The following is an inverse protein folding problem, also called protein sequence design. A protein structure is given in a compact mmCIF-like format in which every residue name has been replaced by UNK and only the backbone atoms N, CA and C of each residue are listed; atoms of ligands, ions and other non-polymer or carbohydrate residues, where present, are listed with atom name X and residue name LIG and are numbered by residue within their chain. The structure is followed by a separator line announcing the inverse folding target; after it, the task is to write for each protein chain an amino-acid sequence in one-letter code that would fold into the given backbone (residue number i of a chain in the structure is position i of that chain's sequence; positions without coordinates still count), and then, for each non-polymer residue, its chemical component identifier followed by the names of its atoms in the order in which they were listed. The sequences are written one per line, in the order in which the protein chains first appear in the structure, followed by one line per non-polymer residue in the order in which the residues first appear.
data_IF_429779899710
#
_entry.id   IF_429779899710
#
_cell.length_a   1.000
_cell.length_b   1.000
_cell.length_c   1.000
_cell.angle_alpha   90.00
_cell.angle_beta   90.00
_cell.angle_gamma   90.00
#
_symmetry.space_group_name_H-M   'P 1'
#
loop_
_entity.id
_entity.type
_entity.pdbx_description
1 polymer ?
#
# COMPACT_ATOMS: atom_id res chain seq x y z
N UNK A 1 9.78 14.62 -21.95
CA UNK A 1 9.92 15.14 -20.72
C UNK A 1 9.09 14.91 -19.92
N UNK A 2 7.53 15.05 -20.31
CA UNK A 2 6.47 15.07 -19.20
C UNK A 2 5.86 13.72 -18.95
N UNK A 3 5.80 12.53 -19.68
CA UNK A 3 5.31 11.51 -19.38
C UNK A 3 6.41 10.58 -18.97
N UNK A 4 7.73 10.14 -19.16
CA UNK A 4 8.48 10.00 -17.90
C UNK A 4 8.25 10.00 -16.84
N UNK A 5 8.28 11.29 -16.58
CA UNK A 5 8.67 11.31 -14.83
C UNK A 5 6.72 11.14 -14.40
N UNK A 6 5.54 11.17 -14.71
CA UNK A 6 4.37 10.47 -14.37
C UNK A 6 4.10 9.06 -14.40
N UNK A 7 5.24 8.41 -15.43
CA UNK A 7 5.14 7.04 -15.32
C UNK A 7 6.52 6.57 -13.92
N UNK A 8 7.56 7.28 -13.94
CA UNK A 8 8.70 7.35 -12.83
C UNK A 8 7.39 7.51 -11.26
N UNK A 9 6.61 8.63 -11.90
CA UNK A 9 6.05 9.09 -10.14
C UNK A 9 4.59 7.68 -9.94
N UNK A 10 4.08 7.46 -11.14
CA UNK A 10 3.08 6.06 -10.82
C UNK A 10 3.89 4.83 -10.19
N UNK A 11 5.06 4.52 -10.70
CA UNK A 11 6.19 3.27 -10.35
C UNK A 11 6.15 3.81 -8.93
N UNK A 12 7.06 4.88 -8.75
CA UNK A 12 7.12 5.09 -7.05
C UNK A 12 6.09 5.15 -6.31
N UNK A 13 5.15 5.64 -6.21
CA UNK A 13 3.92 5.30 -5.57
C UNK A 13 3.32 4.14 -5.59
N UNK A 14 2.97 3.29 -6.81
CA UNK A 14 2.69 2.12 -6.79
C UNK A 14 3.91 0.91 -5.54
N UNK A 15 4.86 1.04 -6.05
CA UNK A 15 5.43 0.66 -5.02
C UNK A 15 6.08 1.25 -3.31
N UNK A 16 5.44 2.23 -3.02
CA UNK A 16 5.62 2.99 -1.80
C UNK A 16 4.18 2.43 -1.28
N UNK A 17 3.08 2.19 -1.82
CA UNK A 17 2.17 1.39 -1.66
C UNK A 17 2.12 -0.19 -1.51
N UNK A 18 2.82 -0.38 -2.04
CA UNK A 18 3.10 -2.08 -2.00
C UNK A 18 3.92 -2.51 -0.85
N UNK A 19 4.86 -1.27 -0.36
CA UNK A 19 5.86 -2.03 0.64
C UNK A 19 4.77 -1.52 2.08
N UNK A 20 4.28 -0.37 1.77
CA UNK A 20 3.19 0.05 2.79
C UNK A 20 2.00 -0.86 3.14
N UNK A 21 1.32 -1.49 2.37
CA UNK A 21 0.75 -3.01 2.70
C UNK A 21 1.61 -3.83 3.14
N UNK A 22 2.76 -4.64 2.54
CA UNK A 22 3.37 -5.66 3.37
C UNK A 22 4.10 -5.15 4.61
N UNK A 23 4.18 -4.14 4.99
CA UNK A 23 4.70 -4.04 6.26
C UNK A 23 3.15 -3.99 7.15
N UNK A 24 2.19 -3.49 6.65
CA UNK A 24 0.54 -3.62 7.38
C UNK A 24 0.48 -5.06 7.90
N UNK A 25 0.40 -5.84 6.82
CA UNK A 25 0.79 -6.98 6.50
C UNK A 25 1.62 -8.07 7.99
N UNK A 26 2.80 -7.78 7.60
CA UNK A 26 3.46 -8.07 8.36
C UNK A 26 3.28 -7.70 9.67
N UNK A 27 2.91 -6.54 10.14
CA UNK A 27 2.27 -6.53 11.58
C UNK A 27 0.96 -6.80 12.25
N UNK A 28 0.42 -7.21 11.29
CA UNK A 28 -1.17 -8.19 11.28
C UNK A 28 -0.55 -9.91 12.11
N UNK A 29 0.14 -10.20 10.80
CA UNK A 29 1.44 -11.59 11.17
C UNK A 29 1.78 -11.56 12.69
N UNK A 30 2.91 -10.59 12.77
CA UNK A 30 3.48 -10.56 13.83
C UNK A 30 2.32 -10.27 15.49
N UNK A 31 1.24 -9.51 15.38
CA UNK A 31 0.22 -9.22 16.26
C UNK A 31 -0.49 -10.53 16.60
N UNK A 32 -0.44 -11.36 15.53
CA UNK A 32 -1.43 -12.58 15.64
C UNK A 32 -1.08 -13.71 16.18
N UNK A 33 0.55 -13.88 15.88
CA UNK A 33 1.88 -14.43 16.66
C UNK A 33 1.95 -14.62 18.06
N UNK A 34 1.71 -13.02 18.57
CA UNK A 34 1.76 -12.74 20.02
C UNK A 34 0.67 -12.42 20.87
N UNK A 35 -0.23 -13.83 20.77
CA UNK A 35 -1.48 -13.98 21.10
C UNK A 35 -1.75 -13.37 23.04
N UNK A 36 -0.48 -12.60 23.27
CA UNK A 36 -0.84 -12.20 24.59
C UNK A 36 -0.91 -10.72 25.14
N UNK A 37 -0.95 -9.60 24.12
CA UNK A 37 -0.44 -8.15 23.89
C UNK A 37 -0.79 -7.91 23.37
N UNK A 38 -0.90 -8.16 21.76
CA UNK A 38 -1.91 -6.81 20.86
C UNK A 38 -3.66 -7.20 21.64
N UNK A 39 -3.87 -5.60 21.57
CA UNK A 39 -5.53 -5.28 22.03
C UNK A 39 -6.08 -5.89 20.46
N UNK A 40 -7.20 -5.79 21.00
CA UNK A 40 -8.29 -6.33 19.61
C UNK A 40 -8.72 -5.00 18.93
N UNK A 41 -8.32 -3.91 19.40
CA UNK A 41 -8.18 -2.49 19.14
C UNK A 41 -6.96 -2.22 17.95
N UNK A 42 -5.88 -2.43 18.41
CA UNK A 42 -4.52 -2.36 17.74
C UNK A 42 -4.76 -3.14 16.22
N UNK A 43 -5.11 -4.42 16.36
CA UNK A 43 -5.30 -4.85 15.08
C UNK A 43 -6.74 -4.48 14.27
N UNK A 44 -7.55 -3.66 14.79
CA UNK A 44 -8.75 -3.15 13.96
C UNK A 44 -8.52 -2.08 13.08
N UNK A 45 -7.14 -1.52 13.91
CA UNK A 45 -6.42 -0.27 13.30
C UNK A 45 -6.19 -0.49 12.01
N UNK A 46 -5.04 -1.64 12.34
CA UNK A 46 -4.01 -1.65 11.50
C UNK A 46 -4.79 -2.89 9.88
N UNK A 47 -5.63 -3.66 10.14
CA UNK A 47 -6.76 -3.62 9.47
C UNK A 47 -7.52 -2.36 8.55
N UNK A 48 -7.86 -1.32 9.50
CA UNK A 48 -8.35 -0.41 9.06
C UNK A 48 -7.26 0.58 7.58
N UNK A 49 -6.02 0.64 8.39
CA UNK A 49 -4.38 1.14 7.28
C UNK A 49 -4.76 0.73 6.44
N UNK A 50 -4.75 -1.03 6.22
CA UNK A 50 -4.89 -2.18 5.62
C UNK A 50 -5.69 -1.54 4.08
N UNK A 51 -6.88 -1.89 4.61
CA UNK A 51 -7.60 -1.53 3.75
C UNK A 51 -8.09 -0.35 2.66
N UNK A 52 -7.56 0.84 3.11
CA UNK A 52 -7.06 2.15 3.08
C UNK A 52 -6.01 2.54 1.79
N UNK A 53 -4.83 1.71 2.18
CA UNK A 53 -3.80 1.70 1.91
C UNK A 53 -3.89 0.24 0.07
N UNK A 54 -4.84 -0.36 0.67
CA UNK A 54 -5.45 -1.29 -1.22
C UNK A 54 -6.06 -0.35 -1.67
N UNK A 55 -7.27 0.24 -1.19
CA UNK A 55 -8.25 1.16 -1.43
C UNK A 55 -7.26 2.39 -2.54
N UNK A 56 -6.31 3.18 -2.07
CA UNK A 56 -5.43 3.74 -2.69
C UNK A 56 -4.44 3.24 -3.63
N UNK A 57 -4.33 2.12 -3.66
CA UNK A 57 -3.55 1.15 -4.68
C UNK A 57 -4.48 0.78 -5.89
N UNK A 58 -5.78 0.42 -5.48
CA UNK A 58 -6.83 0.84 -6.49
C UNK A 58 -7.01 1.98 -7.05
N UNK A 59 -7.58 2.96 -6.74
CA UNK A 59 -7.40 4.13 -6.97
C UNK A 59 -6.51 5.03 -8.06
N UNK A 60 -4.94 3.97 -7.97
CA UNK A 60 -3.72 4.68 -8.23
C UNK A 60 -3.85 4.38 -10.01
N UNK A 61 -4.68 3.62 -10.56
CA UNK A 61 -5.32 3.45 -11.86
C UNK A 61 -4.07 2.66 -12.71
N UNK A 62 -4.28 2.85 -14.02
CA UNK A 62 -3.45 1.89 -14.87
C UNK A 62 -2.17 3.10 -14.83
N UNK A 63 -0.84 2.79 -15.01
CA UNK A 63 0.05 3.36 -15.33
C UNK A 63 -0.06 4.16 -16.83
N UNK A 64 0.09 5.64 -16.63
CA UNK A 64 0.15 6.33 -17.36
C UNK A 64 1.25 5.89 -18.61
N UNK A 65 0.44 5.67 -19.84
CA UNK A 65 0.62 5.44 -21.24
C UNK A 65 1.40 6.48 -21.97
N UNK A 66 3.07 6.07 -22.62
CA UNK A 66 3.64 7.17 -23.19
C UNK A 66 2.68 7.21 -24.35
N UNK A 67 1.86 8.17 -24.43
CA UNK A 67 1.88 8.69 -25.70
C UNK A 67 2.93 8.32 -26.94
N UNK A 68 3.80 7.58 -27.94
CA UNK A 68 4.56 7.60 -28.73
C UNK A 68 3.79 8.42 -29.62
N UNK A 69 4.36 9.79 -29.95
CA UNK A 69 4.10 10.52 -30.93
C UNK A 69 5.24 11.83 -31.19
#
# INVERSE_FOLDING_TARGET
MGVERSVTRWYVLRDTLLYEIAGLEAQLASSQESVDTATTEDNADVQQQLAKAQERLRTLGPCPKPMMG
#
